data_IF_961302826767
#
_entry.id   IF_961302826767
#
_cell.length_a   1.000
_cell.length_b   1.000
_cell.length_c   1.000
_cell.angle_alpha   90.00
_cell.angle_beta   90.00
_cell.angle_gamma   90.00
#
_symmetry.space_group_name_H-M   'P 1'
#
loop_
_entity.id
_entity.type
_entity.pdbx_description
1 polymer ?
#
# COMPACT_ATOMS: atom_id res chain seq x y z
N UNK A 1 -30.13 0.34 -10.04
CA UNK A 1 -29.40 -0.09 -8.96
C UNK A 1 -28.17 -1.01 -9.13
N UNK A 2 -27.52 -1.59 -10.37
CA UNK A 2 -26.72 -2.36 -11.10
C UNK A 2 -25.63 -1.49 -10.94
N UNK A 3 -25.54 -0.12 -11.06
CA UNK A 3 -24.14 0.43 -10.93
C UNK A 3 -23.69 0.87 -10.02
N UNK A 4 -24.46 0.18 -8.47
CA UNK A 4 -23.64 0.35 -7.41
C UNK A 4 -22.76 -0.46 -7.44
N UNK A 5 -23.36 -1.38 -7.62
CA UNK A 5 -22.18 -2.71 -7.60
C UNK A 5 -20.48 -2.28 -8.49
N UNK A 6 -20.47 -1.54 -8.92
CA UNK A 6 -19.14 -1.07 -9.80
C UNK A 6 -18.83 0.12 -8.90
N UNK A 7 -19.61 0.40 -8.11
CA UNK A 7 -18.74 1.59 -6.98
C UNK A 7 -19.29 2.89 -7.82
N UNK A 8 -20.01 3.09 -8.74
CA UNK A 8 -20.32 4.65 -9.28
C UNK A 8 -21.11 4.60 -8.41
N UNK A 9 -20.87 6.08 -7.83
CA UNK A 9 -22.34 6.92 -7.35
C UNK A 9 -22.86 7.47 -7.81
N UNK A 10 -23.95 7.63 -7.88
CA UNK A 10 -25.54 8.31 -8.39
C UNK A 10 -25.21 9.35 -9.47
N UNK A 11 -24.61 10.43 -8.88
CA UNK A 11 -24.46 11.89 -9.24
C UNK A 11 -23.51 11.60 -10.46
N UNK A 12 -22.23 10.75 -10.35
CA UNK A 12 -21.60 10.17 -11.63
C UNK A 12 -21.96 9.16 -12.51
N UNK A 13 -23.55 8.84 -12.45
CA UNK A 13 -23.74 8.08 -13.71
C UNK A 13 -23.89 8.09 -14.82
N UNK A 14 -24.44 9.45 -15.01
CA UNK A 14 -24.51 10.13 -16.45
C UNK A 14 -22.98 10.29 -16.95
N UNK A 15 -21.65 10.51 -16.68
CA UNK A 15 -20.54 10.83 -16.88
C UNK A 15 -19.82 9.45 -17.40
N UNK A 16 -20.50 8.45 -16.17
CA UNK A 16 -20.07 6.81 -16.34
C UNK A 16 -20.74 6.14 -17.76
N UNK A 17 -22.06 6.37 -17.66
CA UNK A 17 -23.05 5.75 -18.84
C UNK A 17 -22.19 6.67 -20.19
N UNK A 18 -21.69 8.27 -19.96
CA UNK A 18 -21.14 8.78 -21.44
C UNK A 18 -19.82 8.51 -21.78
N UNK A 19 -18.88 7.77 -20.55
CA UNK A 19 -17.38 7.29 -21.24
C UNK A 19 -17.73 6.12 -21.52
N UNK A 20 -18.66 5.14 -21.23
CA UNK A 20 -18.63 3.99 -22.18
C UNK A 20 -19.73 3.68 -23.52
N UNK A 21 -20.19 4.91 -23.46
CA UNK A 21 -20.76 5.13 -25.17
C UNK A 21 -22.12 4.80 -24.82
N UNK A 22 -23.01 4.74 -23.61
CA UNK A 22 -24.01 4.71 -23.64
C UNK A 22 -25.63 5.48 -23.71
N UNK A 23 -25.13 7.13 -23.73
CA UNK A 23 -25.49 8.73 -24.06
C UNK A 23 -25.45 8.36 -25.48
N UNK A 24 -24.94 8.12 -26.34
CA UNK A 24 -24.99 8.59 -27.50
C UNK A 24 -26.55 8.24 -28.41
N UNK A 25 -27.29 8.88 -29.08
CA UNK A 25 -28.53 8.91 -29.43
C UNK A 25 -28.26 7.26 -30.41
N UNK A 26 -27.85 6.89 -30.67
CA UNK A 26 -27.39 5.91 -31.85
C UNK A 26 -27.58 4.50 -30.95
N UNK A 27 -26.81 4.31 -30.03
CA UNK A 27 -26.88 3.63 -28.86
C UNK A 27 -27.77 3.28 -27.62
N UNK A 28 -28.07 4.17 -27.45
CA UNK A 28 -29.63 4.42 -27.13
C UNK A 28 -31.42 3.67 -27.93
N UNK A 29 -31.20 4.10 -29.30
CA UNK A 29 -31.60 3.62 -29.97
C UNK A 29 -31.81 2.48 -30.50
N UNK A 30 -30.38 1.65 -30.85
CA UNK A 30 -30.73 0.55 -30.53
C UNK A 30 -30.79 -0.26 -29.55
N UNK A 31 -30.58 0.26 -28.65
CA UNK A 31 -31.25 -0.35 -27.38
C UNK A 31 -32.55 -0.29 -26.91
N UNK A 32 -33.26 0.78 -27.54
CA UNK A 32 -34.70 0.87 -27.22
C UNK A 32 -34.94 -0.29 -27.69
N UNK A 33 -34.99 -0.12 -29.39
CA UNK A 33 -34.75 -1.04 -30.70
C UNK A 33 -35.01 -2.84 -29.77
N UNK A 34 -33.85 -2.99 -29.13
CA UNK A 34 -33.86 -4.25 -28.90
C UNK A 34 -34.87 -4.84 -27.57
N UNK A 35 -34.97 -3.57 -26.71
CA UNK A 35 -36.26 -3.66 -25.40
C UNK A 35 -37.86 -4.02 -25.76
N UNK A 36 -38.37 -2.76 -26.91
CA UNK A 36 -39.11 -3.05 -27.78
C UNK A 36 -39.53 -4.21 -28.51
N UNK A 37 -38.25 -4.97 -29.09
CA UNK A 37 -38.68 -6.73 -29.93
C UNK A 37 -38.54 -7.58 -28.71
N UNK A 38 -38.09 -7.34 -27.30
CA UNK A 38 -37.95 -8.61 -26.51
C UNK A 38 -36.76 -9.43 -26.53
N UNK A 39 -35.83 -8.87 -27.12
CA UNK A 39 -34.27 -9.46 -27.95
C UNK A 39 -33.35 -9.36 -26.89
N UNK A 40 -33.81 -9.93 -25.99
CA UNK A 40 -32.73 -9.94 -24.68
C UNK A 40 -31.23 -10.42 -25.11
N UNK A 41 -31.07 -11.51 -25.75
CA UNK A 41 -29.53 -12.21 -26.23
C UNK A 41 -29.08 -11.25 -27.19
N UNK A 42 -29.14 -10.20 -27.66
CA UNK A 42 -28.38 -9.15 -28.34
C UNK A 42 -28.06 -8.15 -26.99
N UNK A 43 -28.91 -8.12 -26.25
CA UNK A 43 -28.42 -7.03 -24.71
C UNK A 43 -27.33 -7.75 -23.82
N UNK A 44 -27.26 -8.93 -23.62
CA UNK A 44 -26.71 -9.80 -22.90
C UNK A 44 -25.15 -9.97 -23.73
N UNK A 45 -25.52 -9.84 -25.01
CA UNK A 45 -24.07 -9.91 -26.00
C UNK A 45 -23.52 -9.11 -25.71
N UNK A 46 -23.63 -7.76 -25.66
CA UNK A 46 -22.63 -6.64 -25.89
C UNK A 46 -21.75 -6.58 -24.81
N UNK A 47 -21.76 -7.92 -23.55
CA UNK A 47 -20.11 -7.51 -22.71
C UNK A 47 -20.29 -6.10 -21.95
N UNK A 48 -21.39 -5.30 -22.14
CA UNK A 48 -21.36 -3.81 -20.90
C UNK A 48 -22.71 -4.29 -19.64
N UNK A 49 -23.09 -5.38 -19.44
CA UNK A 49 -24.37 -5.97 -19.39
C UNK A 49 -23.79 -6.30 -17.35
N UNK A 50 -22.80 -6.76 -17.08
CA UNK A 50 -22.29 -7.96 -16.02
C UNK A 50 -22.83 -9.25 -15.74
N UNK A 51 -21.83 -10.01 -15.55
CA UNK A 51 -21.57 -11.77 -15.41
C UNK A 51 -22.14 -12.17 -17.01
N UNK A 52 -21.09 -12.29 -17.88
CA UNK A 52 -20.80 -13.42 -19.00
C UNK A 52 -21.57 -14.49 -19.18
N UNK A 53 -21.46 -15.63 -17.67
CA UNK A 53 -21.50 -16.63 -17.76
C UNK A 53 -21.50 -17.26 -16.07
N UNK A 54 -21.75 -18.13 -15.57
CA UNK A 54 -21.80 -18.66 -14.14
C UNK A 54 -20.13 -18.67 -13.91
N UNK A 55 -19.37 -17.80 -13.40
CA UNK A 55 -18.22 -17.89 -12.58
C UNK A 55 -17.39 -19.80 -12.38
N UNK A 56 -16.87 -20.32 -12.41
CA UNK A 56 -16.34 -21.81 -12.09
C UNK A 56 -16.63 -21.77 -10.66
N UNK A 57 -16.58 -20.30 -9.82
CA UNK A 57 -17.16 -21.06 -8.05
C UNK A 57 -18.53 -20.61 -7.45
N UNK A 58 -19.26 -20.16 -9.24
CA UNK A 58 -20.87 -20.23 -8.62
C UNK A 58 -21.29 -21.95 -9.09
N UNK A 59 -20.56 -22.50 -10.03
CA UNK A 59 -20.70 -24.15 -10.08
C UNK A 59 -19.83 -24.83 -9.02
N UNK A 60 -19.21 -24.57 -8.56
CA UNK A 60 -18.70 -25.52 -7.57
C UNK A 60 -17.77 -24.38 -6.43
N UNK A 61 -18.97 -23.70 -5.37
CA UNK A 61 -18.79 -23.03 -4.27
C UNK A 61 -17.85 -23.46 -3.16
N UNK A 62 -17.78 -24.57 -2.84
CA UNK A 62 -17.07 -25.63 -1.82
C UNK A 62 -15.62 -24.90 -1.72
N UNK A 63 -15.03 -24.95 -3.57
CA UNK A 63 -13.67 -25.04 -3.46
C UNK A 63 -13.02 -23.59 -3.33
N UNK A 64 -13.97 -22.51 -3.50
CA UNK A 64 -14.03 -21.16 -3.34
C UNK A 64 -13.89 -20.97 -2.08
N UNK A 65 -14.72 -21.84 -1.00
CA UNK A 65 -14.34 -21.56 0.15
C UNK A 65 -12.75 -21.95 0.64
N UNK A 66 -12.48 -23.14 0.08
CA UNK A 66 -11.33 -23.64 0.68
C UNK A 66 -10.29 -23.33 0.20
N UNK A 67 -10.32 -22.69 -1.34
CA UNK A 67 -9.15 -21.88 -2.11
C UNK A 67 -8.91 -20.45 -1.22
N UNK A 68 -9.95 -19.89 -0.49
CA UNK A 68 -9.41 -18.66 0.17
C UNK A 68 -9.28 -18.81 1.48
N UNK A 69 -9.34 -19.95 2.03
CA UNK A 69 -8.96 -20.56 3.55
C UNK A 69 -7.43 -20.96 3.11
N UNK A 70 -6.83 -21.91 2.04
CA UNK A 70 -5.82 -22.37 1.25
C UNK A 70 -4.87 -21.09 1.17
N UNK A 71 -5.35 -19.70 0.54
CA UNK A 71 -4.38 -18.73 0.34
C UNK A 71 -4.49 -17.36 1.78
N UNK A 72 -5.20 -17.44 2.68
CA UNK A 72 -5.11 -17.04 3.62
C UNK A 72 -3.98 -17.47 4.30
N UNK A 73 -4.12 -18.93 4.43
CA UNK A 73 -2.92 -19.63 5.48
C UNK A 73 -1.80 -19.62 4.45
N UNK A 74 -1.46 -19.88 3.61
CA UNK A 74 -0.46 -19.74 2.91
C UNK A 74 0.43 -17.90 2.46
N UNK A 75 -0.40 -17.13 2.79
CA UNK A 75 -0.12 -15.70 2.83
C UNK A 75 0.49 -15.57 3.87
N UNK A 76 0.05 -16.21 4.95
CA UNK A 76 0.41 -15.82 6.25
C UNK A 76 1.88 -15.96 6.99
N UNK A 77 2.52 -16.93 6.57
CA UNK A 77 4.10 -16.38 6.72
C UNK A 77 4.97 -15.90 6.00
N UNK A 78 5.72 -15.44 6.81
CA UNK A 78 6.79 -14.03 6.22
C UNK A 78 7.16 -14.80 5.18
N UNK A 79 7.83 -16.16 5.06
CA UNK A 79 8.60 -16.86 3.42
C UNK A 79 7.34 -16.30 2.13
N UNK A 80 8.10 -15.36 1.20
CA UNK A 80 7.81 -14.37 0.13
C UNK A 80 7.50 -15.67 -0.77
N UNK A 81 6.85 -16.97 -0.66
CA UNK A 81 7.12 -17.83 -1.74
C UNK A 81 6.10 -18.09 -2.48
N UNK A 82 4.82 -17.99 -2.25
CA UNK A 82 3.62 -18.26 -2.25
C UNK A 82 3.01 -17.04 -3.73
N UNK A 83 2.80 -18.14 -4.91
CA UNK A 83 2.45 -17.82 -6.29
C UNK A 83 0.93 -17.86 -6.59
N UNK A 84 0.80 -16.83 -7.56
CA UNK A 84 -0.64 -17.71 -8.18
C UNK A 84 -0.94 -18.76 -9.22
N UNK A 85 0.30 -19.84 -8.82
CA UNK A 85 0.52 -21.28 -9.82
C UNK A 85 0.18 -22.51 -8.07
N UNK A 86 0.41 -21.76 -7.02
CA UNK A 86 -0.19 -22.60 -6.28
C UNK A 86 -1.53 -22.65 -5.95
N UNK A 87 -1.82 -21.79 -5.96
CA UNK A 87 -3.66 -21.42 -6.21
C UNK A 87 -4.37 -22.26 -7.41
N UNK A 88 -3.15 -22.50 -8.48
CA UNK A 88 -3.52 -22.74 -9.36
C UNK A 88 -3.72 -24.50 -9.59
N UNK A 89 -2.57 -24.91 -8.85
CA UNK A 89 -2.76 -26.07 -8.51
C UNK A 89 -3.39 -26.77 -7.69
N UNK A 90 -3.70 -26.05 -6.50
CA UNK A 90 -4.82 -26.26 -5.34
C UNK A 90 -5.93 -26.65 -5.17
N UNK A 91 -6.76 -25.81 -6.45
CA UNK A 91 -8.09 -25.45 -7.10
C UNK A 91 -8.03 -26.80 -7.82
N UNK A 92 -7.15 -27.44 -9.16
CA UNK A 92 -6.99 -28.15 -9.87
C UNK A 92 -7.15 -29.74 -9.18
N UNK A 93 -6.17 -29.37 -7.80
CA UNK A 93 -6.74 -31.20 -7.02
C UNK A 93 -8.02 -31.16 -6.37
N UNK A 94 -8.37 -29.75 -6.05
CA UNK A 94 -9.42 -29.73 -5.12
C UNK A 94 -10.90 -29.76 -6.51
N UNK A 95 -10.73 -29.53 -7.31
CA UNK A 95 -12.07 -30.35 -8.33
C UNK A 95 -11.87 -31.37 -8.59
N UNK A 96 -10.63 -32.37 -9.19
CA UNK A 96 -10.52 -33.41 -9.44
C UNK A 96 -10.68 -34.68 -7.99
N UNK A 97 -10.91 -34.00 -6.90
CA UNK A 97 -11.03 -34.73 -6.06
C UNK A 97 -12.78 -35.00 -5.49
N UNK A 98 -13.44 -33.00 -5.94
CA UNK A 98 -14.67 -33.11 -5.71
C UNK A 98 -15.71 -33.91 -6.46
N UNK A 99 -15.42 -33.98 -7.68
CA UNK A 99 -15.77 -35.09 -9.03
C UNK A 99 -15.62 -36.03 -9.34
N UNK A 100 -14.68 -36.63 -8.04
CA UNK A 100 -13.99 -37.88 -8.19
C UNK A 100 -13.47 -38.49 -9.45
N UNK A 101 -12.80 -37.85 -10.75
CA UNK A 101 -12.05 -38.32 -11.67
C UNK A 101 -10.63 -37.83 -11.50
N UNK A 102 -9.79 -39.03 -12.13
CA UNK A 102 -8.37 -39.01 -11.98
C UNK A 102 -7.66 -37.70 -13.01
N UNK A 103 -7.10 -37.10 -12.71
CA UNK A 103 -6.79 -36.27 -13.84
C UNK A 103 -5.60 -37.17 -14.70
N UNK A 104 -5.49 -36.77 -16.39
CA UNK A 104 -4.91 -37.67 -16.82
C UNK A 104 -3.71 -36.92 -16.70
N UNK A 105 -2.30 -37.05 -17.57
CA UNK A 105 -1.00 -36.95 -17.41
C UNK A 105 -1.29 -35.61 -19.07
N UNK A 106 -0.65 -34.81 -18.73
CA UNK A 106 -0.68 -33.95 -19.77
C UNK A 106 -2.38 -33.09 -19.63
N UNK A 107 -3.25 -33.50 -18.89
CA UNK A 107 -4.03 -32.31 -18.74
C UNK A 107 -3.85 -30.95 -18.42
N UNK A 108 -4.30 -29.67 -18.55
CA UNK A 108 -4.32 -28.54 -18.50
C UNK A 108 -5.00 -28.02 -16.95
N UNK A 109 -4.82 -27.10 -16.34
CA UNK A 109 -5.15 -26.83 -15.40
C UNK A 109 -6.70 -26.27 -15.42
N UNK A 110 -7.42 -26.83 -14.54
CA UNK A 110 -9.07 -26.45 -14.63
C UNK A 110 -8.89 -24.77 -14.42
N UNK A 111 -8.39 -24.45 -13.31
CA UNK A 111 -7.79 -22.75 -13.97
C UNK A 111 -6.50 -22.52 -14.30
N UNK A 112 -5.91 -21.61 -14.91
CA UNK A 112 -5.00 -20.79 -15.67
C UNK A 112 -4.66 -19.88 -14.20
N UNK A 113 -3.19 -19.88 -14.20
CA UNK A 113 -2.46 -19.12 -13.21
C UNK A 113 -3.12 -17.78 -13.22
N UNK A 114 -3.22 -17.63 -14.84
CA UNK A 114 -3.82 -16.44 -14.98
C UNK A 114 -5.11 -16.11 -14.61
N UNK A 115 -6.12 -16.92 -14.53
CA UNK A 115 -7.10 -16.85 -13.79
C UNK A 115 -7.39 -16.42 -12.46
N UNK A 116 -6.31 -17.28 -11.96
CA UNK A 116 -5.98 -17.44 -10.58
C UNK A 116 -5.91 -16.29 -9.88
N UNK A 117 -4.77 -15.47 -10.63
CA UNK A 117 -4.42 -13.89 -10.63
C UNK A 117 -5.48 -12.77 -10.44
N UNK A 118 -6.44 -13.47 -11.36
CA UNK A 118 -7.86 -12.66 -11.35
C UNK A 118 -8.59 -12.45 -10.15
N UNK A 119 -8.47 -14.05 -9.92
CA UNK A 119 -9.28 -14.34 -8.57
C UNK A 119 -8.49 -13.59 -7.26
N UNK A 120 -7.56 -14.07 -7.19
CA UNK A 120 -6.87 -13.02 -5.83
C UNK A 120 -7.08 -12.32 -5.69
N UNK A 121 -6.89 -11.15 -7.14
CA UNK A 121 -7.10 -9.49 -6.91
C UNK A 121 -8.50 -9.18 -6.77
N UNK A 122 -9.42 -9.79 -6.69
CA UNK A 122 -11.05 -9.95 -6.96
C UNK A 122 -11.35 -10.22 -5.36
N UNK A 123 -10.54 -10.73 -4.75
CA UNK A 123 -10.46 -11.43 -3.19
C UNK A 123 -9.35 -10.07 -2.15
N UNK A 124 -8.95 -9.28 -2.87
CA UNK A 124 -8.78 -8.25 -2.04
C UNK A 124 -7.36 -8.64 -2.27
N UNK A 125 -6.34 -8.88 -2.95
CA UNK A 125 -4.47 -9.14 -3.63
C UNK A 125 -4.20 -7.96 -3.95
N UNK A 126 -3.06 -7.26 -3.97
CA UNK A 126 -2.73 -5.89 -4.85
C UNK A 126 -1.12 -6.85 -4.74
N UNK A 127 -0.78 -6.75 -6.10
CA UNK A 127 -0.10 -7.30 -7.29
C UNK A 127 1.43 -5.93 -7.27
N UNK A 128 2.46 -5.50 -6.73
CA UNK A 128 3.34 -4.51 -6.86
C UNK A 128 3.48 -4.73 -8.14
N UNK A 129 3.86 -3.64 -8.97
CA UNK A 129 4.80 -4.05 -10.11
C UNK A 129 5.86 -4.95 -10.47
N UNK A 130 6.67 -5.12 -9.58
CA UNK A 130 8.31 -6.10 -9.96
C UNK A 130 7.72 -6.90 -8.96
N UNK A 131 6.65 -7.24 -8.46
CA UNK A 131 6.15 -8.56 -7.76
C UNK A 131 5.20 -9.47 -8.10
N UNK A 132 5.30 -10.96 -9.05
CA UNK A 132 4.70 -11.71 -9.07
C UNK A 132 3.50 -12.16 -7.79
N UNK A 133 4.14 -11.67 -6.55
CA UNK A 133 3.62 -12.11 -5.35
C UNK A 133 1.95 -11.38 -4.95
N UNK A 134 1.00 -12.06 -4.38
CA UNK A 134 -0.47 -11.30 -3.77
C UNK A 134 0.25 -11.07 -2.55
N UNK A 135 -0.62 -9.81 -2.04
CA UNK A 135 -0.25 -9.35 -0.91
C UNK A 135 -1.85 -8.80 -0.25
N UNK A 136 -2.24 -9.51 0.32
CA UNK A 136 -3.42 -9.01 1.13
C UNK A 136 -3.28 -7.92 2.54
N UNK A 137 -3.77 -7.00 2.65
CA UNK A 137 -3.68 -5.98 3.11
C UNK A 137 -3.81 -6.66 5.02
N UNK A 138 -2.51 -7.32 5.71
CA UNK A 138 -2.48 -7.72 6.75
C UNK A 138 -2.39 -6.78 8.36
N UNK A 139 -3.43 -5.85 7.81
CA UNK A 139 -3.46 -5.39 9.70
C UNK A 139 -3.69 -6.21 10.81
N UNK A 140 -4.07 -7.64 10.77
CA UNK A 140 -4.34 -8.65 11.38
C UNK A 140 -3.55 -9.42 11.79
N UNK A 141 -2.44 -9.42 10.84
CA UNK A 141 -1.17 -10.25 11.29
C UNK A 141 -0.56 -10.09 12.60
N UNK A 142 -0.59 -11.73 13.42
CA UNK A 142 0.10 -11.59 14.66
C UNK A 142 1.30 -10.86 15.13
N UNK A 143 2.41 -11.06 13.58
CA UNK A 143 3.52 -9.69 14.22
C UNK A 143 3.11 -8.58 13.95
N UNK A 144 2.00 -7.70 13.13
CA UNK A 144 1.57 -6.64 12.60
C UNK A 144 1.11 -6.35 13.49
N UNK A 145 0.27 -6.78 14.61
CA UNK A 145 -0.41 -6.57 15.63
C UNK A 145 0.50 -6.49 16.69
N UNK A 146 1.35 -7.51 16.71
CA UNK A 146 2.68 -7.33 18.30
C UNK A 146 3.06 -6.29 17.77
N UNK A 147 3.71 -5.30 16.58
CA UNK A 147 4.46 -4.64 16.47
C UNK A 147 3.42 -3.62 16.84
N UNK A 148 1.99 -2.89 16.40
CA UNK A 148 1.43 -2.52 16.71
C UNK A 148 1.00 -1.79 18.03
N UNK A 149 0.97 -3.18 18.87
CA UNK A 149 0.86 -2.85 20.36
C UNK A 149 2.19 -2.48 21.05
N UNK A 150 2.87 -3.02 20.79
CA UNK A 150 4.65 -2.48 21.36
C UNK A 150 4.81 -0.78 20.66
N UNK A 151 4.07 -0.53 19.41
CA UNK A 151 4.19 0.97 19.48
C UNK A 151 3.13 1.70 20.27
N UNK A 152 1.74 1.49 20.63
CA UNK A 152 1.01 1.69 20.96
C UNK A 152 1.69 1.93 22.71
N UNK A 153 2.32 0.78 23.13
CA UNK A 153 2.62 0.70 24.47
C UNK A 153 3.93 1.88 24.56
N UNK A 154 4.52 2.02 23.29
CA UNK A 154 5.94 2.74 23.41
C UNK A 154 5.12 4.69 23.87
N UNK A 155 3.80 4.62 22.97
CA UNK A 155 3.08 6.21 23.05
C UNK A 155 2.35 6.43 24.28
N UNK A 156 1.89 5.43 24.65
CA UNK A 156 0.96 5.45 25.80
C UNK A 156 2.23 5.82 27.07
N UNK A 157 3.34 5.00 27.50
CA UNK A 157 4.54 5.75 28.00
C UNK A 157 5.02 7.16 27.55
N UNK A 158 5.04 7.33 27.08
CA UNK A 158 5.51 8.71 26.56
C UNK A 158 4.73 9.83 26.29
N UNK A 159 3.34 9.77 27.16
CA UNK A 159 2.69 11.06 26.47
C UNK A 159 3.07 12.49 26.81
N UNK A 160 4.14 12.63 27.42
CA UNK A 160 4.12 13.99 28.07
C UNK A 160 5.51 14.42 27.02
N UNK A 161 6.01 13.52 26.25
CA UNK A 161 6.93 13.52 24.69
C UNK A 161 5.85 14.39 23.60
N UNK A 162 4.97 14.07 23.76
CA UNK A 162 4.11 14.68 22.61
C UNK A 162 2.64 15.43 22.66
N UNK A 163 2.12 16.03 21.57
CA UNK A 163 0.72 16.63 21.64
C UNK A 163 -0.31 15.61 21.88
N UNK A 164 -1.01 15.67 22.88
CA UNK A 164 -2.01 14.76 23.84
C UNK A 164 -3.12 15.85 24.03
N UNK A 165 -4.40 15.21 23.72
CA UNK A 165 -5.50 15.93 24.31
C UNK A 165 -6.25 14.45 25.62
N UNK A 166 -6.60 15.77 26.85
CA UNK A 166 -6.78 15.06 28.11
C UNK A 166 -7.98 14.50 27.75
N UNK A 167 -8.27 13.07 28.40
CA UNK A 167 -9.03 12.42 28.57
C UNK A 167 -10.35 12.96 29.76
N UNK A 168 -11.01 14.23 29.25
CA UNK A 168 -11.93 14.75 30.62
C UNK A 168 -13.68 15.29 29.61
N UNK A 169 -14.05 15.61 31.00
CA UNK A 169 -15.23 16.07 30.31
C UNK A 169 -15.45 17.55 28.74
N UNK A 170 -13.97 18.18 28.97
CA UNK A 170 -13.36 19.27 28.73
C UNK A 170 -12.37 18.72 27.79
N UNK A 171 -11.84 18.51 26.47
CA UNK A 171 -10.98 17.92 26.20
C UNK A 171 -9.83 19.61 25.80
N UNK A 172 -8.59 19.37 26.38
CA UNK A 172 -7.80 20.16 26.39
C UNK A 172 -6.13 19.80 25.40
N UNK A 173 -5.32 20.53 24.96
CA UNK A 173 -4.60 20.15 24.51
C UNK A 173 -3.19 19.70 25.33
N UNK A 174 -2.85 19.04 25.61
CA UNK A 174 -1.40 18.69 26.69
C UNK A 174 -0.34 18.82 25.70
N UNK A 175 0.46 19.88 25.80
CA UNK A 175 2.11 20.53 25.56
C UNK A 175 3.38 19.47 25.99
N UNK A 176 3.81 19.06 24.78
CA UNK A 176 5.09 18.20 25.68
C UNK A 176 5.56 18.79 26.14
N UNK A 177 6.68 18.50 27.49
CA UNK A 177 7.64 18.94 28.47
C UNK A 177 9.11 19.12 27.98
N UNK A 178 9.02 20.67 27.79
CA UNK A 178 10.65 21.14 27.88
C UNK A 178 11.39 19.91 27.72
N UNK A 179 11.81 19.19 28.62
CA UNK A 179 12.84 18.34 29.04
C UNK A 179 12.67 16.89 28.35
N UNK A 180 11.93 16.76 27.73
CA UNK A 180 11.27 15.51 27.07
C UNK A 180 12.10 15.00 25.67
N UNK A 181 12.39 14.29 25.40
CA UNK A 181 12.19 13.52 23.97
C UNK A 181 11.03 13.79 22.94
N UNK A 182 11.47 14.95 22.44
CA UNK A 182 10.03 15.21 21.59
C UNK A 182 9.76 14.15 20.44
N UNK A 183 7.81 13.52 20.43
CA UNK A 183 8.22 12.31 19.64
C UNK A 183 7.04 13.28 18.16
N UNK A 184 7.90 13.12 17.43
CA UNK A 184 7.07 13.14 15.87
C UNK A 184 6.43 11.97 15.31
N UNK A 185 5.19 12.45 15.26
CA UNK A 185 4.48 11.47 14.73
C UNK A 185 4.15 11.92 13.09
N UNK A 186 4.44 10.65 12.13
CA UNK A 186 4.53 10.83 10.43
C UNK A 186 3.28 9.80 10.43
N UNK A 187 3.00 10.03 8.76
CA UNK A 187 2.07 8.63 7.78
C UNK A 187 3.00 8.13 7.21
N UNK A 188 3.03 6.88 7.06
CA UNK A 188 4.59 6.53 6.43
C UNK A 188 5.21 6.95 5.17
N UNK A 189 6.13 6.76 4.90
CA UNK A 189 6.97 6.58 3.75
C UNK A 189 7.38 8.13 2.36
N UNK A 190 7.78 8.85 3.43
CA UNK A 190 8.12 10.39 2.53
C UNK A 190 8.91 11.51 3.07
N UNK A 191 10.08 10.58 4.58
CA UNK A 191 10.95 12.11 4.52
C UNK A 191 11.68 12.76 3.56
N UNK A 192 12.23 12.01 3.39
CA UNK A 192 13.38 11.62 2.44
C UNK A 192 13.81 10.75 1.43
N UNK A 193 13.29 11.21 -0.06
CA UNK A 193 13.94 10.02 -1.19
C UNK A 193 14.86 10.35 -1.53
N UNK A 194 15.81 9.56 -2.36
CA UNK A 194 16.99 9.43 -2.86
C UNK A 194 17.69 10.90 -3.82
N UNK A 195 16.26 11.66 -4.37
CA UNK A 195 16.32 12.63 -5.27
C UNK A 195 16.26 14.26 -5.22
N UNK A 196 16.61 15.29 -5.53
CA UNK A 196 15.79 16.12 -5.45
C UNK A 196 15.11 16.71 -5.74
N UNK A 197 13.90 17.65 -4.93
CA UNK A 197 13.02 18.17 -4.90
C UNK A 197 11.77 17.41 -4.83
N UNK A 198 12.19 16.01 -4.01
CA UNK A 198 11.17 15.85 -3.21
C UNK A 198 10.67 15.76 -1.56
N UNK A 199 9.58 16.84 -1.62
CA UNK A 199 9.11 17.31 0.39
C UNK A 199 9.85 16.97 0.87
N UNK A 200 10.86 17.70 1.81
CA UNK A 200 11.23 17.14 3.27
C UNK A 200 10.36 18.27 3.96
N UNK A 201 10.14 17.47 5.03
CA UNK A 201 9.28 18.73 6.32
C UNK A 201 10.02 18.88 7.37
N UNK A 202 11.61 18.76 7.01
CA UNK A 202 11.84 19.54 8.16
C UNK A 202 12.70 20.57 6.88
N UNK A 203 13.33 21.84 7.84
CA UNK A 203 13.72 22.65 6.72
C UNK A 203 15.98 22.69 7.24
N UNK A 204 15.91 22.25 8.53
CA UNK A 204 17.57 21.49 9.16
C UNK A 204 17.70 21.03 10.05
N UNK A 205 18.84 20.05 10.08
CA UNK A 205 19.24 18.91 10.88
C UNK A 205 20.27 20.02 11.58
N UNK A 206 19.93 20.50 13.27
CA UNK A 206 21.24 19.92 14.02
C UNK A 206 21.75 19.31 14.71
N UNK A 207 22.76 19.01 14.90
CA UNK A 207 23.93 17.84 15.61
C UNK A 207 25.02 18.33 16.08
N UNK A 208 25.26 17.56 17.33
CA UNK A 208 26.65 18.18 17.63
C UNK A 208 27.77 16.76 17.08
N UNK A 209 28.53 17.42 16.66
CA UNK A 209 30.08 16.45 15.92
C UNK A 209 30.75 15.72 16.68
N UNK A 210 31.80 15.04 16.30
CA UNK A 210 32.82 14.17 16.96
C UNK A 210 33.76 14.82 17.56
N UNK A 211 33.82 15.98 17.51
CA UNK A 211 34.60 17.23 18.54
C UNK A 211 33.77 17.71 19.50
N UNK A 212 32.20 17.64 19.65
CA UNK A 212 30.97 18.46 20.25
C UNK A 212 31.34 19.92 20.06
N UNK A 213 30.96 20.44 18.87
CA UNK A 213 30.75 21.48 18.23
C UNK A 213 29.31 20.97 17.49
N UNK A 214 28.45 22.18 17.86
CA UNK A 214 26.88 22.18 16.91
C UNK A 214 27.60 22.44 15.72
N UNK A 215 26.53 21.45 14.49
CA UNK A 215 26.54 21.85 12.99
C UNK A 215 25.14 21.29 13.07
N UNK A 216 24.69 22.68 11.51
CA UNK A 216 23.40 22.58 10.99
C UNK A 216 23.77 22.30 9.93
N UNK A 217 22.89 21.51 8.63
CA UNK A 217 22.58 21.01 7.74
C UNK A 217 20.97 21.58 7.38
N UNK A 218 21.74 22.57 6.11
CA UNK A 218 19.87 22.61 5.76
C UNK A 218 20.42 21.81 4.71
N UNK A 219 18.06 21.02 4.84
CA UNK A 219 17.78 20.00 4.03
C UNK A 219 17.18 20.90 2.67
N UNK A 220 17.66 22.32 2.29
CA UNK A 220 17.24 22.60 1.22
C UNK A 220 18.20 23.44 0.55
N UNK A 221 19.02 23.43 -1.06
CA UNK A 221 19.46 23.99 -1.42
C UNK A 221 19.13 25.73 -1.21
N UNK A 222 20.21 26.59 -0.82
CA UNK A 222 20.09 27.67 -0.55
C UNK A 222 20.58 28.44 -2.22
N UNK A 223 21.57 27.80 -2.76
CA UNK A 223 21.85 28.40 -4.34
C UNK A 223 21.37 27.65 -5.30
N UNK A 224 21.73 28.38 -6.25
CA UNK A 224 20.77 28.01 -7.82
C UNK A 224 22.14 26.43 -8.17
N UNK A 225 21.20 25.47 -8.80
CA UNK A 225 20.14 25.44 -9.79
C UNK A 225 19.24 24.96 -9.27
N UNK A 226 19.14 24.55 -7.63
CA UNK A 226 18.29 23.89 -7.10
C UNK A 226 17.62 24.61 -5.93
N UNK A 227 17.77 25.94 -6.01
CA UNK A 227 17.07 26.61 -5.19
C UNK A 227 15.99 26.65 -4.49
N UNK A 228 15.32 26.28 -3.18
CA UNK A 228 14.42 26.10 -2.69
C UNK A 228 13.99 24.90 -2.79
N UNK A 229 14.31 24.23 -3.45
CA UNK A 229 14.49 22.62 -4.06
C UNK A 229 15.03 21.66 -2.73
N UNK A 230 14.36 20.63 -2.13
CA UNK A 230 14.61 19.74 -0.73
C UNK A 230 15.82 19.04 -1.48
N UNK A 231 16.52 18.79 -0.53
CA UNK A 231 17.96 17.89 -0.64
C UNK A 231 17.46 16.48 -0.44
N UNK A 232 18.30 15.72 -1.23
CA UNK A 232 18.10 14.25 -1.08
C UNK A 232 18.81 13.69 -0.19
N UNK A 233 18.62 12.18 0.03
CA UNK A 233 19.73 11.31 0.91
C UNK A 233 20.41 11.29 0.20
N UNK A 234 21.03 11.21 -1.08
CA UNK A 234 22.92 11.68 -1.85
C UNK A 234 23.32 12.57 -1.63
N UNK A 235 22.57 13.64 -1.34
CA UNK A 235 23.22 15.13 -1.44
C UNK A 235 23.36 15.34 -0.17
N UNK A 236 22.60 15.06 1.04
CA UNK A 236 23.21 15.16 2.77
C UNK A 236 23.91 14.01 3.21
N UNK A 237 24.40 12.92 2.42
CA UNK A 237 25.55 12.04 2.72
C UNK A 237 26.69 12.72 1.95
N UNK A 238 26.64 13.77 1.07
CA UNK A 238 27.97 14.40 0.68
C UNK A 238 28.09 15.60 1.70
N UNK A 239 27.35 16.43 2.01
CA UNK A 239 27.76 17.20 3.09
C UNK A 239 27.88 16.88 3.91
N UNK A 240 27.59 15.30 5.00
CA UNK A 240 28.07 14.78 6.25
C UNK A 240 29.09 13.79 5.42
N UNK A 241 29.96 14.06 4.52
CA UNK A 241 30.94 13.16 4.18
C UNK A 241 31.14 12.16 4.20
N UNK A 242 29.79 11.65 3.95
CA UNK A 242 29.75 10.01 3.87
C UNK A 242 29.99 9.27 2.57
N UNK A 243 30.84 8.44 2.16
CA UNK A 243 31.13 8.00 1.01
C UNK A 243 29.84 7.15 0.87
N UNK A 244 29.30 7.06 -0.50
CA UNK A 244 28.11 6.48 -0.65
C UNK A 244 28.69 5.54 -2.05
N UNK A 245 28.21 4.20 -2.52
CA UNK A 245 28.66 3.22 -3.64
C UNK A 245 28.19 3.73 -4.51
N UNK A 246 28.83 3.56 -6.14
CA UNK A 246 28.12 3.94 -6.95
C UNK A 246 26.73 3.99 -7.12
N UNK A 247 26.65 3.05 -6.82
CA UNK A 247 24.84 1.93 -7.06
C UNK A 247 24.66 2.06 -6.07
N UNK A 248 24.32 2.34 -5.16
CA UNK A 248 23.69 1.91 -3.48
C UNK A 248 22.03 2.20 -3.76
N UNK A 249 21.41 1.32 -3.05
CA UNK A 249 19.64 1.20 -2.52
C UNK A 249 19.61 2.20 -1.90
N UNK A 250 18.12 2.56 -1.84
CA UNK A 250 17.70 3.82 -0.56
C UNK A 250 18.16 3.06 0.58
N UNK A 251 17.41 1.64 1.23
CA UNK A 251 17.63 1.20 2.18
C UNK A 251 19.25 0.95 2.56
N UNK A 252 19.68 0.69 2.09
CA UNK A 252 21.75 1.06 2.17
C UNK A 252 21.92 2.09 2.50
N UNK A 253 21.47 3.36 1.71
CA UNK A 253 21.66 4.58 2.19
C UNK A 253 20.76 4.98 3.48
N UNK A 254 19.72 4.83 4.14
CA UNK A 254 18.78 4.40 5.37
C UNK A 254 20.37 3.79 6.31
N UNK A 255 20.52 2.70 6.24
CA UNK A 255 21.29 1.95 6.52
C UNK A 255 22.71 2.71 7.54
N UNK A 256 23.71 3.12 6.14
CA UNK A 256 24.79 4.27 6.42
C UNK A 256 24.07 5.41 7.21
N UNK A 257 23.16 6.30 6.81
CA UNK A 257 22.40 7.59 7.50
C UNK A 257 22.21 7.22 8.44
N UNK A 258 21.64 6.05 9.21
CA UNK A 258 21.29 5.48 10.61
C UNK A 258 22.11 5.66 11.59
N UNK A 259 23.74 5.22 11.35
CA UNK A 259 24.62 5.32 11.85
C UNK A 259 25.22 6.29 12.21
N UNK A 260 25.07 7.68 11.66
CA UNK A 260 25.39 8.67 11.66
C UNK A 260 25.19 9.96 12.63
N UNK A 261 25.85 10.46 13.01
CA UNK A 261 25.42 11.34 14.37
C UNK A 261 24.07 12.26 14.22
N UNK A 262 24.23 12.78 13.36
CA UNK A 262 23.02 13.52 12.68
C UNK A 262 21.73 12.64 12.43
N UNK A 263 21.55 11.49 12.13
CA UNK A 263 20.76 10.83 12.12
C UNK A 263 20.84 9.45 13.13
N UNK A 264 21.71 9.87 14.20
CA UNK A 264 21.58 8.57 15.45
C UNK A 264 20.61 9.10 16.61
N UNK A 265 20.57 10.03 16.80
CA UNK A 265 19.44 10.45 17.80
C UNK A 265 17.51 9.93 16.64
N UNK A 266 17.83 9.57 15.84
CA UNK A 266 16.84 8.56 14.92
C UNK A 266 16.67 7.37 14.87
N UNK A 267 18.01 6.52 15.20
CA UNK A 267 18.20 5.06 14.74
C UNK A 267 17.83 4.16 16.32
N UNK A 268 18.63 4.87 17.30
CA UNK A 268 18.73 4.37 18.49
C UNK A 268 17.40 3.75 19.31
N UNK A 269 16.08 4.64 18.80
CA UNK A 269 14.58 4.77 18.85
C UNK A 269 13.97 3.81 17.45
N UNK A 270 13.97 2.76 17.02
CA UNK A 270 13.19 2.43 15.89
C UNK A 270 12.05 2.69 15.35
N UNK A 271 11.89 4.62 15.23
CA UNK A 271 11.20 5.24 15.00
C UNK A 271 11.52 6.70 14.55
N UNK A 272 11.44 7.15 13.08
CA UNK A 272 11.90 8.68 12.69
C UNK A 272 12.15 9.75 13.63
N UNK A 273 12.96 10.62 14.43
CA UNK A 273 12.70 11.84 14.86
C UNK A 273 13.02 12.71 14.10
N UNK A 274 12.43 14.08 13.87
CA UNK A 274 13.19 15.11 13.49
C UNK A 274 12.72 16.47 14.51
N UNK A 275 13.66 17.03 15.35
CA UNK A 275 13.44 18.81 16.38
C UNK A 275 13.12 19.34 15.34
N UNK A 276 11.67 20.03 14.79
CA UNK A 276 11.13 21.03 14.02
C UNK A 276 11.36 22.13 15.39
N UNK A 277 12.23 23.28 15.07
CA UNK A 277 11.38 24.50 15.64
C UNK A 277 10.68 25.26 15.12
N UNK A 278 9.62 25.74 15.44
CA UNK A 278 8.94 27.24 15.04
C UNK A 278 9.93 28.50 15.31
N UNK A 279 9.33 29.78 14.00
CA UNK A 279 9.93 30.46 14.82
C UNK A 279 9.32 31.05 15.27
N UNK A 280 9.31 32.24 16.43
CA UNK A 280 8.41 32.92 16.82
C UNK A 280 8.67 34.46 15.92
#
# INVERSE_FOLDING_TARGET
MSLRFFNIKWEDVDEYLKSIGFMTTKTSHKWAIVFIKGDYEDFSNDLRGGKQTDSFYDTFPEIKSDARAFVVQACSPKSAEYKAADLAQFIDTKYYELIGIQKQIGDDLIRSERSCRLDLRRWGAKFEANSQRPYFEGHERDDVVKHRNEFFSYFLTHKDSYYTITDGDTPMWNFPTQNSHRILIFHDESTFRSGIGKRCPIDQIEYVDKNGVTKVIDCYFKQEPYKDQSKGLVELCKELDVQLPAKVKLDEIHKILSKHRAFQNVSESHSIFWKIFHPT
#
